data_IF_665156232298
#
_entry.id   IF_665156232298
#
_cell.length_a   1.000
_cell.length_b   1.000
_cell.length_c   1.000
_cell.angle_alpha   90.00
_cell.angle_beta   90.00
_cell.angle_gamma   90.00
#
_symmetry.space_group_name_H-M   'P 1'
#
loop_
_entity.id
_entity.type
_entity.pdbx_description
1 polymer ?
#
# COMPACT_ATOMS: atom_id res chain seq x y z
N UNK A 1 -26.78 -31.63 -20.84
CA UNK A 1 -26.81 -30.31 -21.12
C UNK A 1 -26.89 -29.95 -20.11
N UNK A 2 -25.83 -29.49 -18.90
CA UNK A 2 -26.94 -28.59 -17.69
C UNK A 2 -26.18 -26.95 -17.47
N UNK A 3 -26.82 -26.26 -17.96
CA UNK A 3 -26.58 -24.78 -17.56
C UNK A 3 -26.20 -24.34 -16.20
N UNK A 4 -25.34 -23.76 -16.25
CA UNK A 4 -24.96 -23.03 -14.95
C UNK A 4 -25.03 -21.80 -15.00
N UNK A 5 -26.70 -21.45 -13.72
CA UNK A 5 -27.32 -20.70 -13.45
C UNK A 5 -26.09 -19.22 -12.67
N UNK A 6 -25.77 -18.47 -13.43
CA UNK A 6 -25.29 -17.18 -12.95
C UNK A 6 -26.20 -16.28 -11.93
N UNK A 7 -25.72 -16.37 -10.38
CA UNK A 7 -26.33 -15.70 -9.47
C UNK A 7 -25.81 -14.71 -9.50
N UNK A 8 -25.97 -13.16 -10.05
CA UNK A 8 -25.38 -12.36 -9.91
C UNK A 8 -25.94 -11.68 -8.80
N UNK A 9 -25.01 -11.28 -7.92
CA UNK A 9 -25.06 -10.68 -6.70
C UNK A 9 -25.12 -9.11 -7.09
N UNK A 10 -26.48 -8.73 -6.11
CA UNK A 10 -26.87 -7.37 -6.56
C UNK A 10 -26.44 -6.93 -5.49
N UNK A 11 -25.37 -6.44 -5.07
CA UNK A 11 -24.96 -5.25 -4.05
C UNK A 11 -25.41 -3.94 -3.80
N UNK A 12 -26.89 -4.14 -3.16
CA UNK A 12 -27.39 -2.75 -2.93
C UNK A 12 -26.75 -2.03 -1.97
N UNK A 13 -26.00 -1.12 -2.36
CA UNK A 13 -25.29 0.11 -1.48
C UNK A 13 -26.57 0.68 -1.12
N UNK A 14 -26.87 0.56 0.10
CA UNK A 14 -27.80 0.93 0.96
C UNK A 14 -27.21 2.55 1.43
N UNK A 15 -27.33 3.57 0.73
CA UNK A 15 -26.95 4.75 1.05
C UNK A 15 -28.00 4.70 2.60
N UNK A 16 -27.30 5.28 3.50
CA UNK A 16 -28.01 5.21 4.72
C UNK A 16 -27.78 6.93 4.83
N UNK A 17 -28.88 8.13 4.39
CA UNK A 17 -28.52 9.51 4.51
C UNK A 17 -28.28 9.50 6.19
N UNK A 18 -27.53 9.33 6.43
CA UNK A 18 -26.43 9.83 7.70
C UNK A 18 -25.22 10.81 7.38
N UNK A 19 -25.73 12.02 8.06
CA UNK A 19 -24.26 13.12 7.53
C UNK A 19 -23.03 11.81 7.70
N UNK A 20 -22.49 11.84 6.42
CA UNK A 20 -21.48 11.75 6.45
C UNK A 20 -20.31 12.70 6.65
N UNK A 21 -19.79 13.09 7.56
CA UNK A 21 -18.86 14.27 7.82
C UNK A 21 -17.55 14.13 6.78
N UNK A 22 -18.14 15.08 6.15
CA UNK A 22 -17.36 15.13 4.68
C UNK A 22 -15.64 15.13 5.01
N UNK A 23 -14.93 14.26 4.44
CA UNK A 23 -13.72 14.39 4.57
C UNK A 23 -13.28 15.41 5.00
N UNK A 24 -12.07 16.13 6.02
CA UNK A 24 -11.75 17.63 5.32
C UNK A 24 -10.88 17.88 4.37
N UNK A 25 -10.22 16.61 3.64
CA UNK A 25 -9.34 16.75 2.40
C UNK A 25 -9.95 14.78 1.62
N UNK A 26 -9.34 14.90 0.57
CA UNK A 26 -9.42 13.37 -0.18
C UNK A 26 -8.55 13.35 -1.34
N UNK A 27 -7.49 12.53 -1.68
CA UNK A 27 -7.06 12.05 -2.68
C UNK A 27 -7.67 10.69 -3.17
N UNK A 28 -7.88 10.72 -4.43
CA UNK A 28 -8.02 9.29 -5.07
C UNK A 28 -7.43 9.25 -6.33
N UNK A 29 -6.59 7.85 -6.69
CA UNK A 29 -5.85 7.98 -7.78
C UNK A 29 -5.86 6.77 -8.11
N UNK A 30 -5.55 6.29 -9.59
CA UNK A 30 -5.56 5.44 -10.24
C UNK A 30 -4.05 5.07 -10.85
N UNK A 31 -3.86 4.10 -10.86
CA UNK A 31 -2.06 3.82 -10.79
C UNK A 31 -1.92 2.66 -12.02
N UNK A 32 -0.78 2.63 -12.82
CA UNK A 32 -0.63 1.90 -13.45
C UNK A 32 1.41 1.82 -13.54
N UNK A 33 1.46 0.51 -12.96
CA UNK A 33 2.81 -0.04 -12.88
C UNK A 33 3.36 -0.99 -13.81
N UNK A 34 4.36 -0.98 -14.59
CA UNK A 34 4.75 -1.87 -15.40
C UNK A 34 6.46 -2.45 -15.29
N UNK A 35 6.67 -3.60 -15.08
CA UNK A 35 7.96 -3.77 -14.82
C UNK A 35 8.70 -5.47 -14.97
N UNK A 36 9.47 -5.76 -15.26
CA UNK A 36 10.00 -7.61 -15.11
C UNK A 36 10.49 -7.77 -13.50
N UNK A 37 9.21 -8.73 -13.38
CA UNK A 37 9.21 -9.34 -12.00
C UNK A 37 9.33 -10.61 -11.54
N UNK A 38 10.15 -10.74 -10.65
CA UNK A 38 10.74 -12.12 -10.31
C UNK A 38 9.48 -12.80 -9.22
N UNK A 39 9.17 -14.16 -10.20
CA UNK A 39 8.03 -14.86 -8.58
C UNK A 39 9.48 -15.78 -7.76
N UNK A 40 9.30 -15.68 -6.29
CA UNK A 40 10.01 -15.57 -5.17
C UNK A 40 10.09 -17.30 -4.98
N UNK A 41 9.18 -18.39 -5.83
CA UNK A 41 8.90 -19.72 -5.63
C UNK A 41 9.50 -20.07 -6.66
N UNK A 42 9.25 -19.74 -7.64
CA UNK A 42 9.75 -20.58 -9.59
C UNK A 42 10.64 -20.19 -9.95
N UNK A 43 11.53 -19.29 -9.35
CA UNK A 43 12.92 -17.82 -9.70
C UNK A 43 12.35 -17.42 -11.26
N UNK A 44 11.19 -17.90 -12.07
CA UNK A 44 11.06 -17.45 -13.36
C UNK A 44 10.82 -15.72 -13.21
N UNK A 45 11.13 -15.01 -13.93
CA UNK A 45 11.18 -13.75 -14.28
C UNK A 45 9.73 -13.67 -15.31
N UNK A 46 9.13 -12.93 -14.93
CA UNK A 46 7.85 -11.88 -16.06
C UNK A 46 7.63 -10.51 -16.08
N UNK A 47 6.72 -10.49 -17.23
CA UNK A 47 6.28 -8.99 -17.32
C UNK A 47 5.28 -8.43 -16.64
N UNK A 48 4.91 -8.05 -15.45
CA UNK A 48 4.00 -7.78 -14.86
C UNK A 48 3.28 -6.42 -14.90
N UNK A 49 2.03 -6.20 -15.29
CA UNK A 49 1.13 -5.05 -14.72
C UNK A 49 0.41 -5.04 -13.46
N UNK A 50 0.86 -4.22 -13.26
CA UNK A 50 -0.08 -3.23 -11.38
C UNK A 50 -1.31 -2.31 -11.81
N UNK A 51 -1.94 -2.50 -11.49
CA UNK A 51 -3.17 -1.51 -11.54
C UNK A 51 -3.95 -1.42 -10.11
N UNK A 52 -3.51 0.06 -9.59
CA UNK A 52 -4.13 0.19 -8.15
C UNK A 52 -4.70 1.24 -8.44
N UNK A 53 -5.66 1.00 -7.31
CA UNK A 53 -6.72 1.93 -6.74
C UNK A 53 -6.22 2.66 -5.26
N UNK A 54 -5.93 3.87 -5.22
CA UNK A 54 -5.51 4.20 -4.02
C UNK A 54 -6.40 5.36 -3.46
N UNK A 55 -6.12 5.37 -2.27
CA UNK A 55 -7.49 6.75 -1.94
C UNK A 55 -6.47 6.69 -0.33
N UNK A 56 -6.66 8.27 -0.22
CA UNK A 56 -5.71 8.94 1.02
C UNK A 56 -7.08 10.20 1.76
N UNK A 57 -7.76 9.72 2.61
CA UNK A 57 -8.34 10.97 3.07
C UNK A 57 -8.41 11.32 4.77
N UNK A 58 -7.92 12.68 4.95
CA UNK A 58 -8.72 12.85 5.97
C UNK A 58 -9.80 13.79 7.34
N UNK A 59 -10.03 13.25 8.14
CA UNK A 59 -11.21 13.46 8.76
C UNK A 59 -11.27 14.29 10.15
N UNK A 60 -12.13 14.71 10.70
CA UNK A 60 -12.24 15.15 12.36
C UNK A 60 -11.19 14.40 13.73
N UNK A 61 -10.47 13.12 13.47
CA UNK A 61 -10.60 12.61 14.24
C UNK A 61 -8.98 11.75 13.74
N UNK A 62 -8.42 11.98 12.36
CA UNK A 62 -7.70 11.27 12.23
C UNK A 62 -7.46 11.32 10.26
N UNK A 63 -6.71 10.23 9.73
CA UNK A 63 -6.49 9.75 8.35
C UNK A 63 -6.81 8.58 8.20
N UNK A 64 -7.57 8.75 6.90
CA UNK A 64 -7.62 7.15 6.19
C UNK A 64 -6.71 7.45 4.87
N UNK A 65 -5.79 6.01 5.25
CA UNK A 65 -5.50 5.60 3.57
C UNK A 65 -5.79 4.20 3.24
N UNK A 66 -5.86 3.65 2.08
CA UNK A 66 -6.05 2.28 1.39
C UNK A 66 -5.85 2.36 -0.09
N UNK A 67 -4.82 1.03 -0.54
CA UNK A 67 -5.26 1.08 -2.10
C UNK A 67 -5.47 -0.78 -2.07
N UNK A 68 -6.04 -0.94 -3.65
CA UNK A 68 -6.23 -2.21 -3.92
C UNK A 68 -5.21 -2.50 -5.27
N UNK A 69 -4.64 -3.17 -5.22
CA UNK A 69 -3.64 -4.05 -6.62
C UNK A 69 -4.53 -5.14 -7.31
N UNK A 70 -4.46 -4.80 -8.95
CA UNK A 70 -4.50 -5.95 -9.75
C UNK A 70 -3.32 -6.18 -10.01
N UNK A 71 -2.97 -7.26 -10.27
CA UNK A 71 -1.57 -7.99 -10.84
C UNK A 71 -1.97 -8.90 -11.47
N UNK A 72 -1.28 -8.81 -12.73
CA UNK A 72 -1.12 -9.80 -14.04
C UNK A 72 0.29 -9.95 -14.57
N UNK A 73 0.27 -10.73 -14.86
CA UNK A 73 2.18 -11.27 -15.42
C UNK A 73 1.43 -12.14 -16.83
N UNK A 74 2.44 -12.04 -17.84
CA UNK A 74 3.06 -13.21 -18.85
C UNK A 74 3.36 -14.35 -18.16
N UNK A 75 3.40 -14.92 -17.13
CA UNK A 75 2.87 -16.41 -17.29
C UNK A 75 2.08 -16.81 -16.43
N UNK A 76 1.72 -18.47 -16.34
CA UNK A 76 0.93 -19.43 -15.85
C UNK A 76 1.17 -20.14 -14.96
N UNK A 77 1.72 -19.22 -13.72
CA UNK A 77 2.64 -20.20 -13.05
C UNK A 77 1.60 -20.35 -11.22
N UNK A 78 0.68 -19.16 -11.32
CA UNK A 78 -0.64 -19.24 -10.01
C UNK A 78 0.06 -18.39 -9.51
N UNK A 79 1.27 -17.27 -9.89
CA UNK A 79 1.88 -16.05 -8.88
C UNK A 79 1.37 -14.76 -9.61
N UNK A 80 0.47 -14.14 -9.38
CA UNK A 80 0.36 -12.47 -10.20
C UNK A 80 -0.41 -12.82 -11.49
N UNK A 81 -1.16 -14.13 -11.33
CA UNK A 81 -1.77 -14.29 -12.86
C UNK A 81 -3.25 -13.78 -13.22
N UNK A 82 -3.20 -13.00 -12.37
CA UNK A 82 -4.66 -12.20 -12.18
C UNK A 82 -5.16 -11.75 -10.29
N UNK A 83 -4.26 -11.82 -9.60
CA UNK A 83 -4.83 -11.71 -8.20
C UNK A 83 -4.72 -10.08 -7.75
N UNK A 84 -5.92 -10.22 -6.81
CA UNK A 84 -5.64 -8.79 -6.24
C UNK A 84 -5.13 -9.13 -4.57
N UNK A 85 -4.39 -7.75 -4.15
CA UNK A 85 -3.67 -7.27 -3.27
C UNK A 85 -4.39 -6.15 -2.43
N UNK A 86 -4.54 -6.17 -1.27
CA UNK A 86 -5.04 -4.62 -0.47
C UNK A 86 -4.69 -4.45 0.40
N UNK A 87 -4.80 -3.43 1.02
CA UNK A 87 -4.60 -2.65 2.47
C UNK A 87 -5.39 -1.60 2.51
N UNK A 88 -5.68 -1.26 4.11
CA UNK A 88 -6.23 -0.27 4.55
C UNK A 88 -5.93 -0.03 5.68
N UNK A 89 -6.31 1.61 6.00
CA UNK A 89 -5.23 1.56 7.46
C UNK A 89 -6.10 3.19 7.93
N UNK A 90 -7.04 3.13 9.31
CA UNK A 90 -7.03 3.77 9.96
C UNK A 90 -6.24 4.58 11.17
N UNK A 91 -6.15 5.98 11.00
CA UNK A 91 -5.38 6.59 11.84
C UNK A 91 -6.33 7.23 13.12
N UNK A 92 -5.75 7.41 13.93
CA UNK A 92 -7.16 8.26 14.96
C UNK A 92 -5.80 9.41 16.03
N UNK A 93 -5.59 10.31 15.34
CA UNK A 93 -4.62 11.45 16.04
C UNK A 93 -4.78 11.65 17.37
N UNK A 94 -4.01 11.38 18.18
CA UNK A 94 -4.44 11.76 19.52
C UNK A 94 -3.96 13.21 19.34
N UNK A 95 -3.38 14.25 18.92
CA UNK A 95 -3.34 15.54 18.50
C UNK A 95 -4.59 16.30 18.34
N UNK A 96 -5.79 15.64 17.08
CA UNK A 96 -6.92 16.25 17.52
C UNK A 96 -8.04 15.75 17.97
N UNK A 97 -8.01 14.37 18.80
CA UNK A 97 -8.63 13.84 19.51
C UNK A 97 -8.28 14.32 21.44
N UNK A 98 -7.12 15.11 21.42
CA UNK A 98 -7.27 15.10 23.20
C UNK A 98 -6.92 16.73 23.24
N UNK A 99 -6.76 17.37 21.33
CA UNK A 99 -6.15 18.88 21.63
C UNK A 99 -4.41 19.04 21.83
N UNK A 100 -3.79 17.76 21.99
CA UNK A 100 -2.33 18.09 21.88
C UNK A 100 -1.98 19.17 21.08
N UNK A 101 -0.72 19.33 21.39
CA UNK A 101 -0.33 20.44 20.81
C UNK A 101 1.56 19.90 20.61
N UNK A 102 1.97 19.72 19.49
CA UNK A 102 3.34 19.31 19.53
C UNK A 102 4.23 20.55 18.96
N UNK A 103 4.00 21.57 19.62
CA UNK A 103 4.51 22.84 19.30
C UNK A 103 6.48 22.94 19.49
N UNK A 104 6.91 23.54 19.08
CA UNK A 104 8.17 23.19 19.07
C UNK A 104 9.08 21.89 18.63
N UNK A 105 8.70 20.72 17.78
CA UNK A 105 8.79 20.05 18.16
C UNK A 105 9.31 18.98 16.17
N UNK A 106 10.11 18.70 15.78
CA UNK A 106 9.67 17.77 14.46
C UNK A 106 8.37 17.34 14.49
N UNK A 107 7.90 16.02 15.66
CA UNK A 107 7.20 15.47 15.87
C UNK A 107 5.82 16.38 15.76
N UNK A 108 5.17 16.16 14.92
CA UNK A 108 3.86 16.77 14.51
C UNK A 108 2.66 16.17 15.27
N UNK A 109 2.57 14.89 15.14
CA UNK A 109 1.73 14.05 15.54
C UNK A 109 1.89 12.71 15.76
N UNK A 110 0.72 11.79 16.95
CA UNK A 110 0.87 10.53 17.31
C UNK A 110 -0.78 9.80 17.03
N UNK A 111 -0.61 8.67 16.20
CA UNK A 111 -1.70 8.62 15.76
C UNK A 111 -1.73 6.88 16.11
N UNK A 112 -2.71 6.52 16.69
CA UNK A 112 -3.22 4.80 16.99
C UNK A 112 -3.37 4.59 15.26
N UNK A 113 -3.35 3.28 15.13
CA UNK A 113 -3.39 2.87 13.45
C UNK A 113 -3.74 1.24 13.85
N UNK A 114 -4.88 1.06 13.31
CA UNK A 114 -5.71 0.23 12.76
C UNK A 114 -5.69 -0.24 11.37
N UNK A 115 -5.27 -1.09 11.04
CA UNK A 115 -4.96 -1.29 9.56
C UNK A 115 -5.62 -2.86 9.68
N UNK A 116 -5.25 -3.66 7.95
CA UNK A 116 -5.37 -4.99 7.83
C UNK A 116 -4.73 -4.54 6.20
N UNK A 117 -3.95 -6.07 5.66
CA UNK A 117 -3.66 -6.55 4.10
C UNK A 117 -4.66 -7.64 4.16
N UNK A 118 -4.85 -7.98 2.99
CA UNK A 118 -5.38 -8.64 2.65
C UNK A 118 -4.49 -9.44 1.16
N UNK A 119 -4.20 -10.67 0.54
CA UNK A 119 -4.53 -11.62 -0.49
C UNK A 119 -5.10 -11.94 -0.93
N UNK A 120 -5.83 -11.79 -2.18
CA UNK A 120 -7.03 -12.87 -2.44
C UNK A 120 -6.80 -14.40 -2.68
N UNK A 121 -6.11 -14.47 -3.70
CA UNK A 121 -5.60 -16.12 -4.03
C UNK A 121 -4.86 -16.91 -3.10
N UNK A 122 -3.89 -16.40 -2.81
CA UNK A 122 -3.26 -16.68 -1.10
C UNK A 122 -3.53 -16.79 0.09
N UNK A 123 -5.31 -16.09 0.09
CA UNK A 123 -6.39 -15.90 1.33
C UNK A 123 -5.21 -15.73 2.61
N UNK A 124 -4.37 -14.82 2.11
CA UNK A 124 -3.86 -14.18 3.18
C UNK A 124 -4.70 -12.68 3.83
N UNK A 125 -4.70 -12.98 5.22
CA UNK A 125 -5.21 -11.72 6.12
C UNK A 125 -4.22 -11.49 7.15
N UNK A 126 -3.64 -10.13 7.50
CA UNK A 126 -3.17 -9.41 8.51
C UNK A 126 -3.64 -8.60 9.36
N UNK A 127 -3.76 -8.35 10.56
CA UNK A 127 -4.20 -7.01 11.12
C UNK A 127 -3.15 -6.46 11.89
N UNK A 128 -2.83 -4.86 12.04
CA UNK A 128 -1.86 -4.24 11.38
C UNK A 128 -2.01 -3.23 12.78
N UNK A 129 -2.74 -3.88 14.00
CA UNK A 129 -2.90 -2.55 15.19
C UNK A 129 -1.34 -2.03 15.56
N UNK A 130 -1.40 -0.74 15.97
CA UNK A 130 0.05 0.09 16.02
C UNK A 130 0.01 1.66 16.07
N UNK A 131 1.18 2.67 16.01
CA UNK A 131 1.62 3.64 16.27
C UNK A 131 1.99 4.50 15.25
N UNK A 132 1.47 4.85 14.67
CA UNK A 132 1.68 6.41 14.23
C UNK A 132 2.54 7.32 13.92
N UNK A 133 3.67 7.85 14.02
CA UNK A 133 4.10 9.55 14.22
C UNK A 133 4.45 10.23 12.55
N UNK A 134 3.46 11.71 12.66
CA UNK A 134 3.74 12.02 11.48
C UNK A 134 5.05 13.23 12.11
N UNK A 135 5.92 13.75 11.27
CA UNK A 135 6.97 14.46 11.53
C UNK A 135 6.55 15.48 10.60
N UNK A 136 7.01 16.50 10.60
CA UNK A 136 6.96 18.03 10.29
C UNK A 136 8.65 18.33 9.97
N UNK A 137 8.82 18.10 8.31
CA UNK A 137 10.28 17.97 7.99
C UNK A 137 10.33 19.02 6.83
N UNK A 138 11.09 19.77 6.93
CA UNK A 138 10.94 21.09 5.57
C UNK A 138 11.45 20.97 4.37
N UNK A 139 9.67 21.12 3.31
CA UNK A 139 9.96 20.75 1.88
C UNK A 139 9.26 19.49 1.88
N UNK A 140 8.57 18.39 2.99
CA UNK A 140 8.40 17.30 2.76
C UNK A 140 6.59 17.56 3.14
N UNK A 141 5.69 17.39 1.86
CA UNK A 141 4.11 17.43 2.27
C UNK A 141 3.54 16.43 3.36
N UNK A 142 4.60 15.36 3.62
CA UNK A 142 4.06 14.35 4.51
C UNK A 142 5.77 13.69 4.84
N UNK A 143 5.70 13.42 6.30
CA UNK A 143 6.79 12.09 6.59
C UNK A 143 6.29 11.55 7.73
N UNK A 144 6.48 10.03 7.74
CA UNK A 144 5.47 9.13 8.98
C UNK A 144 6.88 8.23 8.83
N UNK A 145 6.06 7.54 10.63
CA UNK A 145 7.05 6.22 10.64
C UNK A 145 5.88 5.65 11.23
N UNK A 146 5.29 4.43 11.09
CA UNK A 146 4.22 3.82 11.59
C UNK A 146 4.91 2.38 12.13
N UNK A 147 4.72 1.90 13.42
CA UNK A 147 5.24 0.63 14.12
C UNK A 147 4.03 -0.13 14.28
N UNK A 148 3.67 -1.24 13.81
CA UNK A 148 2.55 -2.45 13.91
C UNK A 148 2.89 -3.35 14.27
N UNK A 149 1.62 -3.98 14.74
CA UNK A 149 1.96 -5.96 14.99
C UNK A 149 1.65 -5.81 13.96
N UNK A 150 2.28 -7.27 13.28
CA UNK A 150 1.65 -7.68 12.05
C UNK A 150 1.13 -9.20 12.39
N UNK A 151 -0.15 -9.35 12.89
CA UNK A 151 -1.15 -10.26 13.41
C UNK A 151 -1.80 -11.04 12.58
N UNK A 152 -1.65 -12.15 12.23
CA UNK A 152 -2.00 -13.40 11.29
C UNK A 152 -3.23 -14.08 11.44
N UNK A 153 -4.52 -13.72 10.89
CA UNK A 153 -5.79 -14.25 10.58
C UNK A 153 -6.11 -15.46 8.97
N UNK A 154 -4.79 -14.93 8.23
CA UNK A 154 -4.61 -16.06 7.47
C UNK A 154 -5.07 -17.64 7.23
N UNK A 155 -6.08 -18.08 6.61
CA UNK A 155 -6.59 -19.44 6.47
C UNK A 155 -5.95 -20.63 6.43
N UNK A 156 -4.74 -20.43 5.60
CA UNK A 156 -3.46 -21.40 6.39
C UNK A 156 -3.86 -22.56 4.94
N UNK A 157 -2.80 -23.87 5.07
CA UNK A 157 -2.91 -24.72 4.29
C UNK A 157 -4.39 -25.23 4.10
N UNK A 158 -4.95 -25.75 5.20
CA UNK A 158 -6.07 -26.62 5.42
C UNK A 158 -7.83 -25.35 4.71
N UNK A 159 -7.44 -23.80 4.68
CA UNK A 159 -8.22 -23.14 4.01
C UNK A 159 -7.78 -22.81 2.70
N UNK A 160 -7.13 -23.47 1.71
CA UNK A 160 -6.24 -23.55 0.37
C UNK A 160 -5.97 -22.38 0.22
N UNK A 161 -5.35 -21.84 1.26
CA UNK A 161 -4.56 -20.51 0.86
C UNK A 161 -2.90 -20.99 1.56
N UNK A 162 -1.86 -19.66 1.65
CA UNK A 162 -0.71 -19.77 1.93
C UNK A 162 -0.57 -20.32 3.57
N UNK A 163 0.32 -21.04 4.17
CA UNK A 163 0.62 -21.49 5.22
C UNK A 163 0.15 -19.95 6.32
N UNK A 164 -0.10 -20.03 7.22
CA UNK A 164 -0.22 -19.84 8.30
C UNK A 164 1.04 -18.92 8.72
N UNK A 165 1.28 -18.51 9.47
CA UNK A 165 2.27 -17.30 10.03
C UNK A 165 2.26 -17.15 11.49
N UNK A 166 3.09 -17.39 12.34
CA UNK A 166 2.94 -16.40 13.41
C UNK A 166 3.10 -14.89 13.57
N UNK A 167 2.42 -14.34 14.44
CA UNK A 167 2.84 -13.03 14.43
C UNK A 167 3.70 -12.42 14.70
N UNK A 168 4.20 -11.29 14.14
CA UNK A 168 5.59 -10.38 14.06
C UNK A 168 5.23 -8.68 14.15
N UNK A 169 6.29 -8.44 13.57
CA UNK A 169 5.72 -6.79 13.62
C UNK A 169 6.36 -6.30 12.19
N UNK A 170 5.86 -5.08 12.12
CA UNK A 170 6.14 -3.98 11.15
C UNK A 170 6.35 -2.78 11.41
N UNK A 171 7.63 -2.15 10.47
CA UNK A 171 7.85 -0.82 10.68
C UNK A 171 8.11 -0.17 9.45
N UNK A 172 7.16 0.60 9.33
CA UNK A 172 6.89 1.51 7.44
C UNK A 172 7.16 2.68 8.14
N UNK A 173 8.04 3.36 7.05
CA UNK A 173 8.89 4.64 6.86
C UNK A 173 8.06 5.44 5.24
N UNK A 174 7.43 6.30 5.35
CA UNK A 174 6.49 7.23 4.00
C UNK A 174 6.74 8.12 3.96
N UNK A 175 7.01 8.89 2.63
CA UNK A 175 6.97 10.07 2.20
C UNK A 175 6.52 10.54 1.46
N UNK A 176 6.30 11.98 1.27
CA UNK A 176 6.10 12.82 0.18
C UNK A 176 7.04 13.91 0.06
N UNK A 177 7.62 14.06 -0.78
CA UNK A 177 8.76 15.32 -1.20
C UNK A 177 8.10 16.01 -3.22
N UNK A 178 7.68 17.43 -2.47
CA UNK A 178 7.21 17.66 -3.96
C UNK A 178 8.63 19.22 -4.26
N UNK A 179 9.11 18.80 -5.19
CA UNK A 179 9.77 19.63 -5.75
C UNK A 179 9.99 20.81 -7.48
N UNK A 180 10.36 21.85 -7.64
CA UNK A 180 10.22 21.78 -8.66
C UNK A 180 11.73 22.16 -9.31
N UNK A 181 11.76 21.99 -10.74
CA UNK A 181 13.10 22.06 -11.17
C UNK A 181 12.92 22.69 -12.69
N UNK A 182 13.61 24.15 -12.96
CA UNK A 182 13.04 24.77 -14.50
C UNK A 182 11.81 25.15 -14.71
N UNK A 183 10.89 25.11 -13.94
CA UNK A 183 9.60 25.14 -13.78
C UNK A 183 8.55 23.98 -14.14
N UNK A 184 9.32 23.21 -14.03
CA UNK A 184 8.49 21.85 -14.43
C UNK A 184 8.13 20.93 -12.37
N UNK A 185 7.02 20.78 -12.22
CA UNK A 185 6.60 20.43 -10.79
C UNK A 185 7.37 18.46 -10.88
N UNK A 186 7.80 17.83 -10.01
CA UNK A 186 8.15 17.04 -9.20
C UNK A 186 8.05 16.05 -8.43
N UNK A 187 7.76 15.11 -7.90
CA UNK A 187 7.47 14.60 -6.46
C UNK A 187 8.35 13.62 -6.32
N UNK A 188 8.91 13.55 -5.39
CA UNK A 188 9.25 12.19 -4.46
C UNK A 188 9.14 11.61 -3.54
N UNK A 189 8.54 10.27 -3.79
CA UNK A 189 7.17 9.93 -3.05
C UNK A 189 7.88 8.46 -2.58
N UNK A 190 6.81 7.65 -1.57
CA UNK A 190 7.24 6.07 -1.16
C UNK A 190 7.63 5.57 -0.59
N UNK A 191 7.74 4.61 0.14
CA UNK A 191 7.56 3.69 1.31
C UNK A 191 8.76 2.96 1.36
N UNK A 192 9.45 2.73 2.37
CA UNK A 192 10.06 1.41 3.43
C UNK A 192 9.20 0.51 4.16
N UNK A 193 9.47 -0.60 4.26
CA UNK A 193 9.02 -1.85 4.99
C UNK A 193 9.66 -2.52 5.39
N UNK A 194 9.73 -2.82 6.67
CA UNK A 194 10.47 -4.21 7.22
C UNK A 194 9.21 -4.86 7.89
N UNK A 195 9.20 -6.36 7.75
CA UNK A 195 8.63 -6.88 8.43
C UNK A 195 9.22 -7.84 9.03
N UNK A 196 9.17 -8.37 10.43
CA UNK A 196 10.68 -9.25 11.32
C UNK A 196 10.19 -10.76 10.77
N UNK A 197 11.31 -11.40 11.56
CA UNK A 197 11.14 -12.79 10.50
C UNK A 197 9.78 -13.53 11.52
N UNK A 198 9.38 -15.10 10.97
CA UNK A 198 8.66 -15.66 11.86
C UNK A 198 8.45 -17.42 11.05
N UNK A 199 7.83 -17.81 11.84
CA UNK A 199 7.08 -19.29 11.59
C UNK A 199 6.17 -19.39 10.87
N UNK A 200 6.43 -20.67 10.14
CA UNK A 200 5.09 -20.36 9.78
C UNK A 200 4.24 -21.99 10.27
N UNK A 201 3.20 -22.46 10.05
CA UNK A 201 2.15 -23.78 10.53
C UNK A 201 3.30 -25.06 9.95
N UNK A 202 3.90 -25.18 8.94
CA UNK A 202 4.67 -26.15 8.41
C UNK A 202 5.96 -25.83 9.71
N UNK A 203 6.68 -25.25 10.74
CA UNK A 203 7.58 -25.06 11.58
C UNK A 203 8.26 -25.10 10.49
N UNK A 204 8.90 -23.59 9.35
CA UNK A 204 9.46 -23.00 8.40
C UNK A 204 9.90 -21.91 8.72
N UNK A 205 11.25 -21.56 9.14
CA UNK A 205 11.40 -20.13 8.90
C UNK A 205 11.10 -19.38 7.77
N UNK A 206 10.01 -18.12 8.05
CA UNK A 206 9.84 -17.00 7.15
C UNK A 206 10.65 -16.11 7.66
N UNK A 207 11.82 -15.70 6.32
CA UNK A 207 12.65 -14.71 6.91
C UNK A 207 11.95 -13.13 7.11
N UNK A 208 12.36 -12.68 7.57
CA UNK A 208 12.45 -10.96 8.04
C UNK A 208 12.39 -10.32 6.32
N UNK A 209 11.68 -9.53 6.13
CA UNK A 209 11.93 -8.72 4.42
C UNK A 209 11.68 -7.18 4.21
N UNK A 210 12.63 -6.62 3.55
CA UNK A 210 12.73 -5.50 3.79
C UNK A 210 11.69 -4.82 2.26
N UNK A 211 10.99 -4.02 1.99
CA UNK A 211 9.89 -3.50 0.62
C UNK A 211 10.31 -2.19 0.98
N UNK A 212 11.03 -1.97 -0.49
CA UNK A 212 11.11 -0.18 -0.84
C UNK A 212 10.66 0.02 -1.90
N UNK A 213 10.05 0.97 -1.94
CA UNK A 213 9.16 1.14 -3.08
C UNK A 213 9.47 3.12 -3.24
N UNK A 214 10.47 3.31 -3.13
CA UNK A 214 10.63 4.89 -3.76
C UNK A 214 10.51 5.13 -5.44
N UNK A 215 9.36 6.78 -5.41
CA UNK A 215 9.06 7.21 -6.87
C UNK A 215 9.56 8.08 -7.00
N UNK A 216 9.97 8.17 -8.39
CA UNK A 216 9.85 10.02 -8.65
C UNK A 216 9.33 9.91 -9.82
N UNK A 217 8.23 10.66 -9.77
CA UNK A 217 7.53 11.64 -11.03
C UNK A 217 7.36 12.97 -11.20
N UNK A 218 7.36 13.05 -12.47
CA UNK A 218 6.93 14.64 -12.72
C UNK A 218 5.31 14.37 -13.49
N UNK A 219 5.07 15.84 -13.11
CA UNK A 219 3.81 16.20 -13.31
C UNK A 219 3.46 16.74 -14.64
N UNK A 220 3.40 16.09 -15.35
CA UNK A 220 3.04 15.77 -17.11
C UNK A 220 1.69 17.19 -17.03
N UNK A 221 0.92 16.65 -15.99
CA UNK A 221 -0.68 17.42 -16.33
C UNK A 221 0.05 18.63 -16.00
N UNK A 222 0.59 19.14 -15.49
CA UNK A 222 1.15 20.17 -15.64
C UNK A 222 1.71 20.74 -16.68
N UNK A 223 2.79 20.22 -17.03
CA UNK A 223 3.03 20.25 -18.98
C UNK A 223 2.40 20.70 -20.04
N UNK A 224 1.13 19.96 -19.82
CA UNK A 224 0.03 19.88 -20.59
C UNK A 224 -1.07 21.03 -20.21
N UNK A 225 -1.02 21.86 -19.27
CA UNK A 225 -1.92 22.96 -19.20
C UNK A 225 -3.05 22.14 -18.43
N UNK A 226 -2.90 20.82 -17.67
CA UNK A 226 -3.94 20.43 -16.80
C UNK A 226 -3.78 20.88 -15.40
N UNK A 227 -4.97 20.79 -14.67
CA UNK A 227 -4.53 20.88 -13.14
C UNK A 227 -3.43 19.40 -12.72
N UNK A 228 -2.85 20.39 -11.58
CA UNK A 228 -1.76 20.17 -11.05
C UNK A 228 -2.06 18.67 -10.63
N UNK A 229 -1.02 18.31 -10.60
CA UNK A 229 -0.42 16.79 -10.16
C UNK A 229 -2.00 15.85 -10.39
N UNK A 230 -2.98 16.00 -11.70
CA UNK A 230 -3.73 15.13 -12.16
C UNK A 230 -3.06 14.55 -13.09
N UNK A 231 -2.49 14.20 -13.56
CA UNK A 231 -1.59 13.60 -14.79
C UNK A 231 0.01 13.33 -13.95
N UNK A 232 0.56 12.43 -13.03
CA UNK A 232 1.60 12.06 -13.16
C UNK A 232 2.41 10.46 -13.78
N UNK A 233 4.01 10.85 -14.62
CA UNK A 233 4.37 10.05 -15.36
C UNK A 233 5.60 10.02 -14.40
N UNK A 234 6.48 8.86 -13.96
CA UNK A 234 7.56 8.39 -13.37
C UNK A 234 8.07 7.07 -13.52
N UNK A 235 9.48 6.86 -12.09
CA UNK A 235 9.56 5.43 -12.60
C UNK A 235 9.16 5.34 -10.74
N UNK A 236 8.90 4.11 -10.89
CA UNK A 236 9.18 3.75 -9.46
C UNK A 236 10.05 2.76 -9.35
N UNK A 237 11.17 2.08 -8.06
CA UNK A 237 12.15 1.26 -7.93
C UNK A 237 11.33 0.46 -6.67
N UNK A 238 11.04 -0.98 -7.12
CA UNK A 238 10.35 -2.04 -6.23
C UNK A 238 12.01 -2.35 -5.91
N UNK A 239 12.42 -2.36 -4.67
CA UNK A 239 13.20 -3.26 -4.37
C UNK A 239 12.79 -4.20 -3.09
N UNK A 240 12.95 -5.62 -2.97
CA UNK A 240 12.81 -6.58 -1.71
C UNK A 240 14.04 -7.27 -1.47
N UNK A 241 14.03 -7.44 -0.12
CA UNK A 241 15.39 -8.03 0.47
C UNK A 241 14.52 -9.39 1.00
N UNK A 242 14.80 -10.31 0.79
CA UNK A 242 13.98 -11.62 0.93
C UNK A 242 12.47 -11.77 0.87
N UNK A 243 12.29 -11.71 -0.65
CA UNK A 243 10.64 -11.11 -1.17
C UNK A 243 9.87 -12.05 -0.40
N UNK A 244 8.83 -12.04 0.18
CA UNK A 244 7.66 -12.71 0.85
C UNK A 244 8.87 -13.81 2.16
N UNK A 245 9.39 -13.39 2.73
CA UNK A 245 10.20 -14.34 3.04
C UNK A 245 11.23 -15.50 2.44
N UNK A 246 10.90 -15.52 1.44
CA UNK A 246 11.76 -16.37 0.97
C UNK A 246 13.84 -16.05 0.99
N UNK A 247 14.18 -16.23 0.11
CA UNK A 247 16.14 -16.26 -0.56
C UNK A 247 16.13 -14.98 -1.24
N UNK A 248 14.52 -14.83 -2.18
CA UNK A 248 15.08 -14.09 -3.17
C UNK A 248 14.67 -12.36 -2.90
N UNK A 249 16.12 -12.04 -3.20
CA UNK A 249 16.11 -10.44 -3.53
C UNK A 249 15.60 -10.26 -5.19
N UNK A 250 15.21 -8.93 -5.03
CA UNK A 250 14.69 -8.60 -6.63
C UNK A 250 14.78 -6.80 -6.39
N UNK A 251 14.90 -6.28 -7.28
CA UNK A 251 15.13 -5.08 -7.73
C UNK A 251 15.06 -4.44 -9.22
N UNK A 252 13.64 -4.03 -9.20
CA UNK A 252 12.97 -3.36 -10.26
C UNK A 252 12.65 -1.98 -10.69
N UNK A 253 12.94 -1.50 -11.74
CA UNK A 253 12.63 -0.02 -11.98
C UNK A 253 11.04 -0.53 -12.81
N UNK A 254 10.48 0.12 -12.55
CA UNK A 254 8.80 0.14 -13.34
C UNK A 254 8.48 1.67 -13.68
N UNK A 255 7.81 1.49 -15.06
CA UNK A 255 7.40 2.57 -15.53
C UNK A 255 5.78 2.82 -14.76
N UNK A 256 5.69 4.31 -13.87
CA UNK A 256 4.48 3.99 -13.32
C UNK A 256 3.69 5.53 -14.02
N UNK A 257 2.55 5.65 -13.88
CA UNK A 257 1.00 6.35 -14.57
C UNK A 257 0.53 6.47 -13.23
N UNK A 258 0.26 8.02 -12.92
CA UNK A 258 -0.77 7.88 -11.86
C UNK A 258 -1.56 9.44 -12.64
N UNK A 259 -3.16 8.55 -12.73
CA UNK A 259 -4.09 10.06 -12.59
C UNK A 259 -5.18 10.11 -11.12
N UNK A 260 -5.07 11.13 -10.60
CA UNK A 260 -5.30 11.75 -9.81
C UNK A 260 -7.54 12.39 -10.12
N UNK A 261 -8.43 12.02 -9.89
CA UNK A 261 -9.93 11.90 -9.69
C UNK A 261 -10.14 13.53 -9.09
#
# INVERSE_FOLDING_TARGET
MKTPLFSALTASLMLSTGTAAAADWSNTQLHLNHGEFKNPFSQQEANQTIYSLQHASGYRYGDNFFFIDYSTDDLDDGYQDGDFYGEWYSTFSLGKLADLKFNDSALQDVGIVMGFNAAGDAKVMKYLPGVKLSWNIDGFSFFSTTLTGYIDDSRGLNGGGAPKETNSYMLDVAWGYPFTIGGHKFEFTGHVEYITGRDNELGGDVKGWLLAQPILRWDLGHALEMPDNQLMLGIEWQYWQNKLGTDTNESVPQIHLAWTF
#
